data_IF_440857953598
#
_entry.id   IF_440857953598
#
_cell.length_a   1.000
_cell.length_b   1.000
_cell.length_c   1.000
_cell.angle_alpha   90.00
_cell.angle_beta   90.00
_cell.angle_gamma   90.00
#
_symmetry.space_group_name_H-M   'P 1'
#
loop_
_entity.id
_entity.type
_entity.pdbx_description
1 polymer ?
#
# COMPACT_ATOMS: atom_id res chain seq x y z
N UNK A 1 6.53 13.13 -3.65
CA UNK A 1 6.53 13.07 -2.32
C UNK A 1 5.25 12.02 -2.46
N UNK A 2 4.84 11.31 -1.99
CA UNK A 2 3.83 10.18 -1.75
C UNK A 2 2.50 11.08 -1.86
N UNK A 3 1.46 11.03 -2.64
CA UNK A 3 -0.01 11.42 -2.75
C UNK A 3 -0.78 10.41 -2.84
N UNK A 4 -1.22 9.65 -1.48
CA UNK A 4 -2.29 8.71 -1.57
C UNK A 4 -3.96 9.16 -1.89
N UNK A 5 -4.18 8.79 -2.82
CA UNK A 5 -5.89 8.73 -3.54
C UNK A 5 -6.60 7.46 -3.25
N UNK A 6 -7.85 7.83 -2.98
CA UNK A 6 -8.92 7.19 -3.03
C UNK A 6 -8.90 5.73 -4.31
N UNK A 7 -9.26 4.58 -4.21
CA UNK A 7 -9.03 4.17 -5.40
C UNK A 7 -10.38 3.72 -6.07
N UNK A 8 -10.54 4.26 -7.43
CA UNK A 8 -11.48 4.34 -8.22
C UNK A 8 -11.58 2.71 -8.64
N UNK A 9 -13.05 2.75 -9.27
CA UNK A 9 -13.37 1.67 -10.60
C UNK A 9 -12.18 1.33 -11.91
N UNK A 10 -11.50 3.01 -12.01
CA UNK A 10 -10.68 3.59 -13.32
C UNK A 10 -9.34 3.08 -12.82
N UNK A 11 -9.11 2.82 -11.46
CA UNK A 11 -7.33 2.13 -11.06
C UNK A 11 -7.35 1.10 -11.52
N UNK A 12 -8.08 0.11 -12.03
CA UNK A 12 -7.57 -1.54 -11.86
C UNK A 12 -6.72 -1.41 -12.99
N UNK A 13 -6.29 -0.72 -13.84
CA UNK A 13 -5.22 -0.37 -15.09
C UNK A 13 -3.91 -0.34 -14.74
N UNK A 14 -3.57 1.00 -13.88
CA UNK A 14 -2.46 1.19 -13.33
C UNK A 14 -1.90 0.57 -11.80
N UNK A 15 -3.37 -0.44 -10.76
CA UNK A 15 -2.68 -1.01 -10.07
C UNK A 15 -2.26 -2.32 -10.44
N UNK A 16 -3.52 -2.96 -11.17
CA UNK A 16 -2.62 -4.52 -11.72
C UNK A 16 -1.59 -5.11 -11.81
N UNK A 17 -0.72 -4.23 -12.80
CA UNK A 17 0.63 -4.40 -12.53
C UNK A 17 1.40 -5.16 -11.27
N UNK A 18 1.10 -4.48 -10.36
CA UNK A 18 1.73 -4.64 -9.02
C UNK A 18 1.16 -5.49 -8.19
N UNK A 19 -0.18 -5.76 -8.13
CA UNK A 19 -0.52 -6.91 -7.38
C UNK A 19 -0.11 -8.33 -8.29
N UNK A 20 -0.12 -8.08 -9.28
CA UNK A 20 0.24 -9.56 -10.20
C UNK A 20 1.92 -9.49 -9.67
N UNK A 21 2.81 -8.50 -9.07
CA UNK A 21 4.17 -8.86 -8.59
C UNK A 21 3.83 -9.60 -7.15
N UNK A 22 3.09 -9.54 -6.32
CA UNK A 22 2.67 -10.04 -4.76
C UNK A 22 2.77 -11.37 -4.97
N UNK A 23 3.80 -12.28 -4.41
CA UNK A 23 4.38 -13.40 -4.09
C UNK A 23 3.18 -13.74 -2.22
N UNK A 24 2.83 -13.00 -1.91
CA UNK A 24 1.52 -13.34 -0.99
C UNK A 24 0.54 -13.97 -1.07
N UNK A 25 0.03 -15.17 -0.50
CA UNK A 25 -1.37 -15.07 -1.45
C UNK A 25 -2.90 -14.77 0.26
N UNK A 26 -2.49 -14.07 0.45
CA UNK A 26 -3.21 -12.91 1.49
C UNK A 26 -4.14 -12.41 0.35
N UNK A 27 -5.51 -12.46 0.67
CA UNK A 27 -6.38 -12.01 -0.08
C UNK A 27 -6.74 -10.12 -0.49
N UNK A 28 -6.22 -9.73 0.61
CA UNK A 28 -5.68 -8.48 1.00
C UNK A 28 -5.79 -7.65 0.07
N UNK A 29 -4.80 -8.11 -1.04
CA UNK A 29 -4.35 -7.41 -2.15
C UNK A 29 -5.26 -7.25 -3.16
N UNK A 30 -5.86 -8.13 -3.33
CA UNK A 30 -6.65 -8.18 -4.61
C UNK A 30 -7.54 -6.97 -5.14
N UNK A 31 -7.62 -6.15 -6.35
CA UNK A 31 -8.06 -5.08 -6.68
C UNK A 31 -9.47 -5.34 -6.44
N UNK A 32 -10.14 -6.22 -6.60
CA UNK A 32 -11.77 -6.34 -5.59
C UNK A 32 -11.68 -6.52 -3.89
N UNK A 33 -10.89 -6.90 -3.24
CA UNK A 33 -10.87 -6.55 -1.76
C UNK A 33 -10.83 -4.52 -1.40
N UNK A 34 -9.43 -4.48 -2.96
CA UNK A 34 -9.04 -3.05 -2.39
C UNK A 34 -10.90 -1.97 -2.28
N UNK A 35 -11.05 -2.52 -3.72
CA UNK A 35 -11.93 -1.64 -4.22
C UNK A 35 -13.56 -1.51 -3.10
N UNK A 36 -13.77 -2.91 -2.91
CA UNK A 36 -14.75 -3.20 -2.25
C UNK A 36 -14.98 -2.24 -1.01
N UNK A 37 -13.46 -2.90 0.52
CA UNK A 37 -14.05 -2.13 1.28
C UNK A 37 -12.75 -0.97 1.58
N UNK A 38 -12.36 -0.07 0.58
CA UNK A 38 -12.30 1.10 0.46
C UNK A 38 -12.22 2.32 1.57
N UNK A 39 -14.23 1.87 1.36
CA UNK A 39 -15.14 2.72 2.46
C UNK A 39 -14.42 2.61 3.54
N UNK A 40 -14.66 1.22 3.98
CA UNK A 40 -14.61 0.98 5.67
C UNK A 40 -13.00 1.28 6.17
N UNK A 41 -12.36 0.53 5.48
CA UNK A 41 -10.78 0.61 6.19
C UNK A 41 -10.06 2.07 5.46
N UNK A 42 -10.80 2.84 5.28
CA UNK A 42 -9.63 4.56 4.34
C UNK A 42 -9.22 3.75 3.48
N UNK A 43 -9.40 3.07 2.68
CA UNK A 43 -7.63 2.59 2.16
C UNK A 43 -7.79 3.86 0.68
N UNK A 44 -6.42 4.20 0.98
CA UNK A 44 -5.67 5.02 -0.23
C UNK A 44 -4.70 4.47 -0.86
N UNK A 45 -4.34 4.74 -1.91
CA UNK A 45 -3.11 4.06 -2.81
C UNK A 45 -2.37 5.46 -3.52
N UNK A 46 -1.19 5.21 -3.63
CA UNK A 46 -0.32 6.19 -4.53
C UNK A 46 0.59 4.93 -5.45
N UNK A 47 1.15 5.35 -6.81
CA UNK A 47 1.95 4.71 -7.19
C UNK A 47 3.26 6.10 -7.21
N UNK A 48 4.55 5.44 -6.91
CA UNK A 48 5.59 6.41 -7.45
C UNK A 48 7.06 5.70 -7.60
N UNK A 49 7.89 5.77 -8.05
CA UNK A 49 8.95 5.18 -8.73
C UNK A 49 9.25 3.14 -9.22
N UNK A 50 7.65 3.20 -9.46
CA UNK A 50 7.80 1.94 -9.70
C UNK A 50 7.13 1.14 -8.84
N UNK A 51 7.02 1.92 -7.61
CA UNK A 51 6.36 0.91 -6.56
C UNK A 51 5.15 1.57 -6.31
N UNK A 52 3.75 0.56 -5.76
CA UNK A 52 2.77 1.09 -5.15
C UNK A 52 2.48 0.95 -4.37
N UNK A 53 1.80 1.68 -3.24
CA UNK A 53 1.88 1.82 -1.70
C UNK A 53 0.29 2.35 -1.28
N UNK A 54 -0.25 1.09 -0.36
CA UNK A 54 -1.29 1.52 0.46
C UNK A 54 -1.32 1.85 1.84
N UNK A 55 -2.13 2.33 2.03
CA UNK A 55 -2.48 3.22 3.54
C UNK A 55 -4.38 2.81 3.63
N UNK A 56 -4.35 2.09 4.56
CA UNK A 56 -5.67 2.05 5.49
C UNK A 56 -5.84 2.52 6.64
N UNK A 57 -6.61 2.43 7.44
CA UNK A 57 -7.20 2.58 8.73
C UNK A 57 -7.95 1.18 9.50
N UNK A 58 -7.25 0.67 10.40
CA UNK A 58 -7.38 -0.77 10.67
C UNK A 58 -8.54 -0.61 12.02
N UNK A 59 -9.12 -1.49 13.04
CA UNK A 59 -10.88 -1.04 13.81
C UNK A 59 -10.23 -0.79 14.44
N UNK A 60 -9.13 -0.06 15.45
CA UNK A 60 -8.69 0.27 16.25
C UNK A 60 -8.37 2.18 16.00
N UNK A 61 -8.41 2.41 14.78
CA UNK A 61 -8.31 3.42 14.38
C UNK A 61 -7.08 3.81 13.74
N UNK A 62 -6.01 2.96 14.03
CA UNK A 62 -5.01 3.14 13.66
C UNK A 62 -4.38 3.21 11.96
N UNK A 63 -3.68 3.72 11.66
CA UNK A 63 -2.95 4.04 10.24
C UNK A 63 -2.30 3.38 10.50
N UNK A 64 -2.18 2.18 9.36
CA UNK A 64 -1.31 1.53 8.55
C UNK A 64 -0.87 1.72 7.36
N UNK A 65 0.35 1.02 6.98
CA UNK A 65 1.03 0.94 5.48
C UNK A 65 0.91 -0.57 4.86
N UNK A 66 0.53 -1.00 3.92
CA UNK A 66 1.72 -2.19 3.55
C UNK A 66 3.28 -1.99 3.09
N UNK A 67 3.50 -3.14 2.64
CA UNK A 67 4.89 -3.10 2.52
C UNK A 67 4.80 -2.19 0.81
N UNK A 68 5.49 -1.68 0.41
CA UNK A 68 5.25 -0.87 -0.97
C UNK A 68 5.25 -2.57 -1.94
N UNK A 69 4.46 -2.81 -2.81
CA UNK A 69 4.89 -3.55 -4.01
C UNK A 69 5.78 -3.08 -5.11
N UNK A 70 6.68 -3.78 -6.03
CA UNK A 70 7.33 -3.33 -6.66
C UNK A 70 8.54 -4.12 -7.54
N UNK A 71 9.15 -3.79 -7.86
CA UNK A 71 10.30 -5.03 -8.05
C UNK A 71 11.88 -4.11 -7.33
N UNK A 72 12.24 -5.01 -6.50
CA UNK A 72 13.35 -4.56 -5.81
C UNK A 72 14.40 -3.35 -6.59
N UNK A 73 15.23 -2.83 -5.97
CA UNK A 73 15.41 -2.34 -4.68
C UNK A 73 14.13 -1.81 -3.96
N UNK A 74 14.02 -1.79 -3.10
CA UNK A 74 12.84 -1.19 -1.85
C UNK A 74 13.30 -0.12 -1.13
N UNK A 75 14.96 -0.25 -1.02
CA UNK A 75 15.11 1.16 0.05
C UNK A 75 14.74 2.72 -0.23
N UNK A 76 14.67 3.04 -1.53
CA UNK A 76 14.19 4.12 -1.24
C UNK A 76 12.49 4.82 -1.75
N UNK A 77 11.72 3.37 -1.78
CA UNK A 77 10.43 3.42 -1.55
C UNK A 77 10.43 3.29 -0.19
N UNK A 78 10.95 2.62 0.62
CA UNK A 78 10.59 2.74 2.34
C UNK A 78 11.25 4.56 2.82
N UNK A 79 12.13 4.55 2.35
CA UNK A 79 12.74 6.24 2.28
C UNK A 79 11.58 6.80 2.06
N UNK A 80 10.83 6.63 1.12
CA UNK A 80 9.69 7.59 0.70
C UNK A 80 8.38 7.67 1.60
N UNK A 81 8.30 6.42 2.13
CA UNK A 81 7.12 6.15 2.92
C UNK A 81 7.58 6.54 4.29
N UNK A 82 8.55 6.60 4.67
CA UNK A 82 8.82 7.22 5.86
C UNK A 82 8.90 8.51 5.95
N UNK A 83 9.37 9.83 4.75
CA UNK A 83 9.66 10.77 4.47
C UNK A 83 7.90 11.13 5.06
N UNK A 84 6.94 10.62 4.12
CA UNK A 84 5.44 10.81 4.01
C UNK A 84 4.84 10.73 5.49
N UNK A 85 5.17 9.51 6.57
CA UNK A 85 5.03 9.35 7.55
C UNK A 85 5.54 10.72 8.63
N UNK A 86 6.75 11.30 8.46
CA UNK A 86 7.69 11.57 9.13
C UNK A 86 7.06 13.30 9.01
N UNK A 87 6.78 13.61 7.60
CA UNK A 87 5.85 15.06 7.21
C UNK A 87 4.74 15.07 8.40
N UNK A 88 3.52 14.27 8.14
CA UNK A 88 2.35 14.02 8.39
C UNK A 88 2.94 13.91 9.72
N UNK A 89 3.15 13.62 10.25
CA UNK A 89 3.61 13.53 12.02
C UNK A 89 3.06 12.26 12.61
N UNK A 90 3.03 11.18 11.60
CA UNK A 90 2.54 9.83 11.95
C UNK A 90 3.11 8.37 12.24
N UNK A 91 2.72 7.45 12.43
CA UNK A 91 3.75 6.04 12.82
C UNK A 91 3.94 5.41 11.63
N UNK A 92 4.50 5.24 11.29
CA UNK A 92 4.99 4.24 10.16
C UNK A 92 4.63 3.08 10.57
N UNK A 93 3.56 2.40 10.43
CA UNK A 93 3.10 1.40 10.98
C UNK A 93 2.45 0.03 9.98
N UNK A 94 3.57 -1.32 9.73
CA UNK A 94 3.12 -2.07 8.28
C UNK A 94 1.90 -2.74 9.25
N UNK A 95 1.17 -2.84 8.44
CA UNK A 95 0.09 -3.99 8.25
C UNK A 95 -1.13 -4.28 6.96
N UNK A 96 -1.28 -5.72 6.70
CA UNK A 96 -0.67 -6.98 7.67
C UNK A 96 0.91 -7.09 7.34
N UNK A 97 1.33 -7.33 8.57
CA UNK A 97 3.08 -7.77 8.62
C UNK A 97 3.27 -9.21 7.59
N UNK A 98 3.07 -9.06 6.14
CA UNK A 98 3.43 -9.62 5.53
C UNK A 98 5.17 -9.87 5.32
N UNK A 99 5.30 -11.08 5.95
CA UNK A 99 7.12 -11.76 5.97
C UNK A 99 7.27 -11.74 4.45
N UNK A 100 7.99 -10.54 4.01
CA UNK A 100 8.60 -10.78 2.66
C UNK A 100 9.53 -11.97 2.99
N UNK A 101 9.01 -13.04 2.18
CA UNK A 101 9.94 -14.64 1.86
C UNK A 101 11.20 -14.06 1.15
N UNK A 102 12.02 -13.56 1.74
CA UNK A 102 13.72 -13.36 1.42
C UNK A 102 13.59 -14.52 0.25
N UNK A 103 14.00 -14.03 -1.08
CA UNK A 103 14.06 -15.21 -2.05
C UNK A 103 15.04 -15.77 -1.58
#
# INVERSE_FOLDING_TARGET
>A
MLHFKSIQNTDFTPIAPFIRLKQSRLCDATFGALYFWKNYYETKYAIRDHHLYFSSVILDGTKTFTFPLGLPPYDEALTQLEGYCQQKNIPLIFYPAETLVRP
#
